data_IF_460408917192
#
_entry.id   IF_460408917192
#
_cell.length_a   1.000
_cell.length_b   1.000
_cell.length_c   1.000
_cell.angle_alpha   90.00
_cell.angle_beta   90.00
_cell.angle_gamma   90.00
#
_symmetry.space_group_name_H-M   'P 1'
#
loop_
_entity.id
_entity.type
_entity.pdbx_description
1 polymer ?
#
# COMPACT_ATOMS: atom_id res chain seq x y z
N UNK A 1 42.40 -47.00 20.03
CA UNK A 1 42.37 -45.90 19.77
C UNK A 1 41.17 -44.84 18.38
N UNK A 2 41.53 -46.17 17.55
CA UNK A 2 40.39 -45.75 16.28
C UNK A 2 38.96 -45.28 16.06
N UNK A 3 38.24 -46.47 17.35
CA UNK A 3 36.91 -46.53 17.57
C UNK A 3 36.82 -44.81 18.08
N UNK A 4 37.19 -44.34 19.45
CA UNK A 4 37.42 -42.77 19.80
C UNK A 4 37.48 -42.04 18.60
N UNK A 5 38.34 -41.67 17.88
CA UNK A 5 38.31 -40.97 16.86
C UNK A 5 37.13 -41.33 15.53
N UNK A 6 36.86 -42.39 15.39
CA UNK A 6 35.53 -42.30 14.66
C UNK A 6 34.29 -41.76 14.83
N UNK A 7 33.95 -41.63 16.67
CA UNK A 7 32.99 -41.33 17.09
C UNK A 7 32.77 -39.57 16.98
N UNK A 8 33.87 -38.93 17.89
CA UNK A 8 34.22 -37.74 17.33
C UNK A 8 34.05 -37.00 15.82
N UNK A 9 34.70 -37.94 14.85
CA UNK A 9 34.48 -37.06 13.24
C UNK A 9 32.70 -37.40 13.28
N UNK A 10 32.15 -38.22 13.46
CA UNK A 10 30.59 -38.53 13.66
C UNK A 10 29.90 -37.54 14.26
N UNK A 11 29.99 -36.91 14.90
CA UNK A 11 29.78 -35.66 16.19
C UNK A 11 29.96 -34.66 15.49
N UNK A 12 30.71 -34.35 14.44
CA UNK A 12 31.17 -32.94 13.92
C UNK A 12 30.10 -32.89 12.86
N UNK A 13 29.69 -34.15 12.21
CA UNK A 13 28.68 -34.11 11.06
C UNK A 13 27.19 -33.56 11.41
N UNK A 14 26.97 -33.81 12.57
CA UNK A 14 25.63 -33.48 12.61
C UNK A 14 25.33 -32.37 13.05
N UNK A 15 26.34 -31.18 13.40
CA UNK A 15 25.92 -29.79 13.55
C UNK A 15 26.15 -28.86 12.50
N UNK A 16 25.95 -29.39 11.23
CA UNK A 16 25.42 -28.89 10.06
C UNK A 16 24.18 -28.59 9.53
N UNK A 17 23.47 -28.71 10.43
CA UNK A 17 21.92 -28.06 10.24
C UNK A 17 22.04 -26.20 10.26
N UNK A 18 22.30 -25.76 9.28
CA UNK A 18 22.14 -24.20 9.30
C UNK A 18 21.00 -24.13 8.98
N UNK A 19 19.89 -24.02 9.24
CA UNK A 19 19.03 -23.50 9.09
C UNK A 19 18.70 -22.12 8.45
N UNK A 20 18.67 -22.48 7.28
CA UNK A 20 18.37 -20.98 6.35
C UNK A 20 17.28 -20.83 6.33
N UNK A 21 16.95 -19.62 7.52
CA UNK A 21 16.28 -18.85 7.21
C UNK A 21 15.69 -18.42 5.92
N UNK A 22 15.09 -18.78 5.74
CA UNK A 22 14.05 -18.02 4.58
C UNK A 22 13.07 -17.12 5.14
N UNK A 23 14.21 -16.02 5.03
CA UNK A 23 13.42 -14.61 6.03
C UNK A 23 12.48 -14.45 4.61
N UNK A 24 11.13 -14.90 4.89
CA UNK A 24 9.85 -14.52 3.90
C UNK A 24 9.90 -12.51 4.06
N UNK A 25 10.12 -11.95 2.80
CA UNK A 25 10.16 -10.49 2.84
C UNK A 25 8.60 -10.25 3.83
N UNK A 26 8.17 -11.11 4.20
CA UNK A 26 6.59 -11.37 4.64
C UNK A 26 6.51 -10.22 6.02
N UNK A 27 7.47 -9.25 6.28
CA UNK A 27 7.54 -8.25 7.22
C UNK A 27 6.12 -8.39 8.10
N UNK A 28 5.72 -8.51 9.30
CA UNK A 28 3.92 -8.10 9.58
C UNK A 28 3.63 -7.12 9.81
N UNK A 29 4.59 -6.12 9.59
CA UNK A 29 4.67 -4.41 9.78
C UNK A 29 3.89 -4.35 8.18
N UNK A 30 4.16 -5.22 7.25
CA UNK A 30 4.18 -4.85 5.62
C UNK A 30 3.13 -5.61 5.16
N UNK A 31 2.82 -6.71 5.94
CA UNK A 31 1.27 -7.38 5.40
C UNK A 31 0.41 -6.59 6.24
N UNK A 32 0.26 -5.74 7.11
CA UNK A 32 -0.99 -4.71 7.55
C UNK A 32 -0.72 -3.93 6.51
N UNK A 33 -0.11 -3.56 6.19
CA UNK A 33 0.04 -2.48 5.12
C UNK A 33 -0.47 -2.78 3.70
N UNK A 34 -0.23 -3.69 3.92
CA UNK A 34 -0.84 -4.40 1.86
C UNK A 34 -2.09 -4.74 1.84
N UNK A 35 -2.59 -4.97 3.29
CA UNK A 35 -4.24 -5.47 3.34
C UNK A 35 -4.98 -4.15 3.77
N UNK A 36 -4.46 -3.11 3.80
CA UNK A 36 -5.19 -1.42 4.71
C UNK A 36 -6.35 -1.30 3.75
N UNK A 37 -5.60 -1.51 2.77
CA UNK A 37 -6.69 -0.84 0.98
C UNK A 37 -7.96 -1.40 1.17
N UNK A 38 -8.14 -2.87 1.49
CA UNK A 38 -8.97 -4.16 1.35
C UNK A 38 -10.03 -3.77 2.63
N UNK A 39 -9.45 -3.09 3.55
CA UNK A 39 -10.63 -2.56 4.88
C UNK A 39 -11.07 -1.55 4.79
N UNK A 40 -11.03 -0.69 3.48
CA UNK A 40 -12.06 0.57 2.92
C UNK A 40 -12.87 0.19 2.06
N UNK A 41 -13.97 -0.08 2.51
CA UNK A 41 -15.27 0.29 1.17
C UNK A 41 -15.22 0.92 0.61
N UNK A 42 -15.74 1.25 -0.58
CA UNK A 42 -15.93 2.29 -1.97
C UNK A 42 -17.19 2.25 -2.06
N UNK A 43 -17.81 3.54 -1.82
CA UNK A 43 -18.93 3.89 -1.58
C UNK A 43 -19.16 5.08 -3.08
N UNK A 44 -20.34 4.29 -4.39
CA UNK A 44 -20.46 5.28 -5.03
C UNK A 44 -21.13 6.67 -4.89
N UNK A 45 -21.55 7.32 -3.66
CA UNK A 45 -22.50 8.32 -3.24
C UNK A 45 -22.50 8.31 -1.34
N UNK A 46 -22.62 9.21 -1.36
CA UNK A 46 -23.04 9.34 0.40
C UNK A 46 -24.11 8.58 0.81
N UNK A 47 -25.44 8.73 0.01
CA UNK A 47 -26.25 8.40 0.36
C UNK A 47 -26.45 6.78 0.09
N UNK A 48 -25.25 5.82 -0.43
CA UNK A 48 -24.98 4.64 -0.36
C UNK A 48 -24.66 4.20 1.37
N UNK A 49 -24.30 5.12 1.87
CA UNK A 49 -23.71 4.79 3.57
C UNK A 49 -25.13 4.63 4.10
N UNK A 50 -25.79 3.62 4.56
CA UNK A 50 -26.95 3.49 5.05
C UNK A 50 -26.93 3.91 6.82
N UNK A 51 -25.55 3.55 7.23
CA UNK A 51 -25.40 4.00 9.38
C UNK A 51 -24.82 5.22 9.33
N UNK A 52 -24.98 5.71 10.46
CA UNK A 52 -24.17 7.22 10.74
C UNK A 52 -22.56 7.16 10.63
N UNK A 53 -22.24 8.00 10.10
CA UNK A 53 -21.12 8.32 9.35
C UNK A 53 -20.44 9.61 9.91
N UNK A 54 -19.01 9.65 9.47
CA UNK A 54 -18.59 11.09 10.09
C UNK A 54 -17.35 11.33 8.96
N UNK A 55 -17.58 12.44 8.06
CA UNK A 55 -16.37 13.02 7.25
C UNK A 55 -15.22 13.49 8.00
N UNK A 56 -14.24 12.42 7.66
CA UNK A 56 -12.37 12.32 7.71
C UNK A 56 -12.01 13.43 7.72
N UNK A 57 -12.42 13.79 6.05
CA UNK A 57 -10.93 14.95 5.52
C UNK A 57 -11.21 14.36 3.70
N UNK A 58 -10.40 14.74 2.81
CA UNK A 58 -9.88 14.13 1.64
C UNK A 58 -8.53 13.50 1.40
N UNK A 59 -8.30 12.67 0.87
CA UNK A 59 -7.10 11.55 0.81
C UNK A 59 -7.05 11.49 -0.63
N UNK A 60 -5.86 11.67 -1.07
CA UNK A 60 -5.17 11.19 -2.46
C UNK A 60 -4.69 10.22 -2.92
N UNK A 61 -4.49 9.82 -3.77
CA UNK A 61 -3.29 8.48 -3.75
C UNK A 61 -2.86 8.39 -5.46
N UNK A 62 -1.44 8.32 -5.51
CA UNK A 62 -0.79 8.60 -6.72
C UNK A 62 -0.11 7.50 -7.41
N UNK A 63 0.11 7.16 -8.81
CA UNK A 63 0.54 6.68 -9.49
C UNK A 63 1.91 7.13 -10.61
N UNK A 64 2.85 6.81 -10.61
CA UNK A 64 3.88 7.56 -10.68
C UNK A 64 5.09 6.97 -12.05
N UNK A 65 4.57 6.85 -13.20
CA UNK A 65 5.91 7.09 -14.51
C UNK A 65 7.25 7.28 -14.21
N UNK A 66 8.33 7.22 -13.58
CA UNK A 66 9.52 7.68 -13.35
C UNK A 66 10.12 7.63 -14.59
N UNK A 67 10.20 6.83 -15.33
CA UNK A 67 11.35 7.06 -17.03
C UNK A 67 10.15 6.61 -17.88
N UNK A 68 10.27 7.11 -19.19
CA UNK A 68 9.14 7.40 -20.05
C UNK A 68 9.28 5.28 -20.46
N UNK A 69 10.15 4.91 -20.60
CA UNK A 69 9.51 3.15 -20.23
C UNK A 69 9.56 2.58 -19.84
N UNK A 70 8.86 2.81 -18.55
CA UNK A 70 8.16 2.24 -17.44
C UNK A 70 6.78 2.31 -18.11
N UNK A 71 6.18 1.13 -16.89
CA UNK A 71 4.86 1.12 -17.14
C UNK A 71 4.44 2.73 -16.99
N UNK A 72 3.42 2.65 -17.83
CA UNK A 72 2.70 3.85 -17.30
C UNK A 72 1.47 3.92 -16.59
N UNK A 73 1.41 5.10 -15.93
CA UNK A 73 0.53 5.31 -14.27
C UNK A 73 -0.73 4.27 -14.37
N UNK A 74 -1.28 3.99 -13.52
CA UNK A 74 -2.49 3.44 -13.65
C UNK A 74 -3.23 4.07 -12.28
N UNK A 75 -4.80 4.05 -12.83
CA UNK A 75 -5.66 4.81 -11.90
C UNK A 75 -5.86 3.23 -10.86
N UNK A 76 -5.94 2.45 -11.24
CA UNK A 76 -6.29 1.26 -10.07
C UNK A 76 -5.34 1.30 -8.98
N UNK A 77 -4.32 2.00 -9.56
CA UNK A 77 -2.81 1.98 -8.34
C UNK A 77 -3.23 2.93 -7.38
N UNK A 78 -3.56 4.06 -8.12
CA UNK A 78 -3.63 5.85 -7.88
C UNK A 78 -4.56 5.16 -6.26
N UNK A 79 -5.59 4.64 -6.91
CA UNK A 79 -7.59 4.45 -6.31
C UNK A 79 -6.55 3.47 -4.77
N UNK A 80 -5.47 2.56 -5.29
CA UNK A 80 -5.30 1.56 -4.09
C UNK A 80 -4.56 2.33 -2.76
N UNK A 81 -3.72 3.44 -3.54
CA UNK A 81 -3.33 4.03 -2.42
C UNK A 81 -3.96 5.26 -1.72
N UNK A 82 -4.62 5.82 -2.40
CA UNK A 82 -5.82 6.63 -1.65
C UNK A 82 -6.41 5.92 -0.43
N UNK A 83 -7.03 4.56 -0.70
CA UNK A 83 -7.48 3.54 0.60
C UNK A 83 -6.81 3.34 1.64
N UNK A 84 -5.21 2.91 1.17
CA UNK A 84 -4.43 2.84 2.47
C UNK A 84 -3.73 4.38 2.98
N UNK A 85 -4.27 5.01 2.58
CA UNK A 85 -3.89 6.20 2.98
C UNK A 85 -5.30 6.98 3.67
N UNK A 86 -6.29 6.74 3.38
CA UNK A 86 -7.87 6.72 4.10
C UNK A 86 -7.75 5.80 5.12
N UNK A 87 -7.35 4.69 5.39
CA UNK A 87 -6.94 3.58 6.48
C UNK A 87 -6.08 3.91 7.15
N UNK A 88 -4.97 4.49 7.14
CA UNK A 88 -4.44 5.56 7.86
C UNK A 88 -4.40 6.18 8.95
N UNK A 89 -5.76 7.35 7.96
CA UNK A 89 -6.73 7.96 9.15
C UNK A 89 -7.68 7.91 9.54
N UNK A 90 -7.78 6.52 10.31
CA UNK A 90 -8.48 5.24 10.31
C UNK A 90 -10.35 5.72 9.75
N UNK A 91 -10.08 5.78 8.36
CA UNK A 91 -11.52 5.79 7.88
C UNK A 91 -11.70 4.62 7.50
N UNK A 92 -12.69 4.27 6.88
CA UNK A 92 -13.39 3.23 6.43
C UNK A 92 -14.06 2.81 5.60
N UNK A 93 -14.75 3.67 5.40
CA UNK A 93 -15.23 4.28 4.26
C UNK A 93 -14.67 5.40 3.02
N UNK A 94 -14.85 5.15 1.89
CA UNK A 94 -14.13 6.11 0.80
C UNK A 94 -15.20 6.52 -0.26
N UNK A 95 -14.92 7.87 -1.32
CA UNK A 95 -16.11 7.95 -2.33
C UNK A 95 -15.10 8.39 -3.18
N UNK A 96 -14.63 8.32 -4.23
CA UNK A 96 -13.75 8.67 -5.23
C UNK A 96 -14.16 9.80 -6.08
N UNK A 97 -14.05 11.30 -6.02
CA UNK A 97 -14.48 12.44 -6.67
C UNK A 97 -13.48 12.37 -8.32
N UNK A 98 -12.88 11.80 -8.36
CA UNK A 98 -12.05 11.91 -9.52
C UNK A 98 -10.86 11.39 -9.99
N UNK A 99 -10.14 11.01 -10.71
CA UNK A 99 -8.30 11.24 -11.04
C UNK A 99 -8.11 11.74 -12.33
N UNK A 100 -6.95 12.50 -12.06
CA UNK A 100 -6.02 13.17 -13.21
C UNK A 100 -5.04 12.54 -13.98
N UNK A 101 -5.02 12.36 -14.79
CA UNK A 101 -3.61 12.46 -15.57
C UNK A 101 -2.67 13.38 -15.28
N UNK A 102 -1.68 13.33 -15.43
CA UNK A 102 -0.35 14.85 -15.64
C UNK A 102 0.51 14.13 -16.62
N UNK A 103 0.82 14.71 -17.43
CA UNK A 103 1.95 14.34 -18.98
C UNK A 103 3.11 15.33 -18.24
N UNK A 104 4.53 14.50 -18.43
CA UNK A 104 5.68 15.56 -18.34
C UNK A 104 5.85 16.84 -18.59
N UNK A 105 5.34 17.62 -19.33
CA UNK A 105 4.87 18.99 -19.61
C UNK A 105 4.18 19.71 -19.18
N UNK A 106 3.08 19.25 -18.87
CA UNK A 106 2.20 19.89 -17.52
C UNK A 106 2.52 19.60 -15.89
N UNK A 107 3.34 18.85 -15.54
CA UNK A 107 4.11 18.48 -14.75
C UNK A 107 5.73 19.83 -14.66
N UNK A 108 5.88 19.46 -15.73
CA UNK A 108 6.82 20.44 -15.61
C UNK A 108 6.29 22.51 -15.72
N UNK A 109 5.24 22.46 -16.03
CA UNK A 109 4.55 23.82 -15.38
C UNK A 109 4.16 24.19 -14.16
N UNK A 110 4.13 23.02 -13.73
CA UNK A 110 3.13 23.18 -12.26
C UNK A 110 4.95 23.00 -10.92
N UNK A 111 5.84 22.57 -10.99
CA UNK A 111 6.98 21.96 -10.47
C UNK A 111 8.13 23.49 -11.16
N UNK A 112 7.30 24.45 -10.70
CA UNK A 112 8.95 25.36 -10.47
C UNK A 112 9.29 25.74 -9.48
N UNK A 113 9.21 24.43 -8.59
CA UNK A 113 9.81 25.04 -7.12
C UNK A 113 10.14 23.91 -5.86
N UNK A 114 9.36 22.61 -6.39
CA UNK A 114 9.54 21.11 -5.06
C UNK A 114 10.39 20.60 -5.97
N UNK A 115 11.45 19.91 -4.89
CA UNK A 115 11.97 18.63 -5.02
C UNK A 115 11.14 17.08 -5.35
N UNK A 116 10.12 17.13 -5.72
CA UNK A 116 9.07 16.07 -5.83
C UNK A 116 9.58 15.26 -6.70
N UNK A 117 10.00 14.16 -6.62
CA UNK A 117 10.24 13.19 -7.32
C UNK A 117 9.88 13.01 -8.61
N UNK A 118 10.65 13.39 -9.43
CA UNK A 118 10.45 14.06 -11.03
C UNK A 118 9.75 12.60 -11.75
N UNK A 119 8.42 12.42 -11.60
CA UNK A 119 7.43 11.53 -12.89
C UNK A 119 7.68 12.05 -13.98
N UNK A 120 7.86 11.44 -15.21
CA UNK A 120 7.80 11.36 -16.46
C UNK A 120 5.92 12.08 -16.50
N UNK A 121 5.33 10.43 -15.98
CA UNK A 121 3.26 10.95 -16.33
C UNK A 121 3.09 10.28 -14.42
N UNK A 122 1.92 11.13 -14.39
CA UNK A 122 1.57 10.64 -13.33
C UNK A 122 -0.04 10.62 -13.22
N UNK A 123 -1.06 9.54 -12.27
CA UNK A 123 -2.43 9.28 -12.08
C UNK A 123 -2.38 10.00 -10.57
N UNK A 124 -3.41 11.17 -10.63
CA UNK A 124 -3.70 11.08 -9.18
C UNK A 124 -4.96 10.87 -8.69
N UNK A 125 -5.64 10.28 -8.28
CA UNK A 125 -6.99 10.09 -8.05
C UNK A 125 -7.34 10.72 -6.23
N UNK A 126 -8.61 11.25 -6.27
CA UNK A 126 -8.75 12.03 -5.16
C UNK A 126 -9.84 11.63 -4.68
N UNK A 127 -10.16 11.66 -3.31
CA UNK A 127 -11.79 10.96 -2.46
C UNK A 127 -11.47 11.53 -0.96
N UNK A 128 -13.37 11.34 -0.79
CA UNK A 128 -13.60 11.66 0.43
C UNK A 128 -13.40 10.10 1.47
N UNK A 129 -12.77 10.72 2.71
CA UNK A 129 -13.13 9.28 3.92
C UNK A 129 -13.47 9.89 4.93
N UNK A 130 -14.27 9.02 5.22
CA UNK A 130 -15.55 8.89 6.16
C UNK A 130 -15.24 7.76 6.93
N UNK A 131 -15.59 8.15 8.21
CA UNK A 131 -15.40 6.59 9.69
C UNK A 131 -17.23 6.75 9.34
N UNK A 132 -16.93 5.34 9.09
CA UNK A 132 -18.49 4.49 9.30
C UNK A 132 -18.75 3.95 10.61
N UNK A 133 -20.15 3.70 11.37
CA UNK A 133 -20.56 3.10 12.43
C UNK A 133 -20.87 1.91 12.04
N UNK A 134 -20.35 0.42 12.79
CA UNK A 134 -20.78 -0.89 12.50
C UNK A 134 -22.54 -0.70 13.09
N UNK A 135 -23.24 -1.21 11.87
CA UNK A 135 -24.44 -1.49 12.50
C UNK A 135 -24.63 -2.05 13.76
N UNK A 136 -25.06 -1.58 14.67
CA UNK A 136 -25.63 -2.36 16.01
C UNK A 136 -26.22 -3.67 15.70
N UNK A 137 -25.49 -4.76 16.40
CA UNK A 137 -26.27 -5.99 16.34
C UNK A 137 -26.87 -5.67 17.65
N UNK A 138 -28.64 -5.38 17.23
CA UNK A 138 -29.53 -5.99 18.23
C UNK A 138 -30.13 -6.96 18.33
#
# INVERSE_FOLDING_TARGET
MLKKTLIIIFVIILTSCSSSYVTSNLDKNNFTQYFSASQVEVYSQETDIKTRHNYIGVVEGQDCQVKPHHAAPDEINARTQARRQAFEQQANGIIFTGCALLTSQQLAQLNSSSDAQQCHAIVICYARAFLIESPTEN
#
